data_IF_383705532107
#
_entry.id   IF_383705532107
#
_cell.length_a   1.000
_cell.length_b   1.000
_cell.length_c   1.000
_cell.angle_alpha   90.00
_cell.angle_beta   90.00
_cell.angle_gamma   90.00
#
_symmetry.space_group_name_H-M   'P 1'
#
loop_
_entity.id
_entity.type
_entity.pdbx_description
1 polymer ?
#
# COMPACT_ATOMS: atom_id res chain seq x y z
N UNK A 1 -7.64 7.99 -4.12
CA UNK A 1 -7.24 9.55 -4.72
C UNK A 1 -8.56 10.03 -4.65
N UNK A 2 -9.76 10.43 -4.87
CA UNK A 2 -10.68 10.56 -5.38
C UNK A 2 -11.27 11.18 -3.59
N UNK A 3 -11.25 10.37 -3.12
CA UNK A 3 -11.94 10.48 -1.32
C UNK A 3 -10.73 10.84 -0.45
N UNK A 4 -9.62 11.05 -0.66
CA UNK A 4 -8.70 11.75 -0.25
C UNK A 4 -8.56 13.12 -0.42
N UNK A 5 -9.07 13.38 -1.68
CA UNK A 5 -8.95 14.85 -2.23
C UNK A 5 -10.20 15.75 -1.66
N UNK A 6 -11.65 14.47 -1.47
CA UNK A 6 -12.81 14.98 -0.80
C UNK A 6 -12.72 15.25 0.74
N UNK A 7 -11.98 14.49 1.77
CA UNK A 7 -11.50 14.55 2.97
C UNK A 7 -10.90 16.12 3.46
N UNK A 8 -9.73 16.35 2.55
CA UNK A 8 -9.21 17.47 1.95
C UNK A 8 -10.02 19.16 2.18
N UNK A 9 -10.81 18.91 1.28
CA UNK A 9 -12.06 19.56 1.03
C UNK A 9 -13.17 19.89 2.12
N UNK A 10 -13.28 19.38 2.76
CA UNK A 10 -13.67 19.01 4.11
C UNK A 10 -13.27 19.68 5.67
N UNK A 11 -11.96 19.14 5.14
CA UNK A 11 -10.86 19.69 6.56
C UNK A 11 -9.93 20.35 6.38
N UNK A 12 -9.74 21.05 5.30
CA UNK A 12 -8.59 21.70 5.07
C UNK A 12 -8.48 23.11 5.74
N UNK A 13 -9.90 23.95 5.78
CA UNK A 13 -10.06 25.17 6.64
C UNK A 13 -9.81 24.68 8.08
N UNK A 14 -9.54 23.94 8.07
CA UNK A 14 -9.58 23.38 10.04
C UNK A 14 -8.21 22.97 10.49
N UNK A 15 -7.02 22.81 9.36
CA UNK A 15 -6.08 23.09 9.10
C UNK A 15 -5.53 21.64 8.93
N UNK A 16 -6.23 20.42 8.44
CA UNK A 16 -5.34 19.00 7.40
C UNK A 16 -4.94 19.62 6.28
N UNK A 17 -4.06 18.85 6.16
CA UNK A 17 -3.10 19.15 4.44
C UNK A 17 -3.11 17.79 4.68
N UNK A 18 -3.32 17.13 3.09
CA UNK A 18 -2.63 16.12 2.89
C UNK A 18 -1.84 15.96 2.03
N UNK A 19 -0.71 14.86 1.83
CA UNK A 19 0.28 15.08 0.99
C UNK A 19 0.39 13.23 0.32
N UNK A 20 -0.09 13.17 -0.51
CA UNK A 20 0.01 11.84 -1.44
C UNK A 20 1.03 11.47 -2.06
N UNK A 21 1.75 10.63 -1.59
CA UNK A 21 2.94 9.93 -2.74
C UNK A 21 2.49 8.24 -2.64
N UNK A 22 2.72 8.46 -4.97
CA UNK A 22 2.69 7.29 -5.21
C UNK A 22 4.03 6.50 -5.57
N UNK A 23 3.67 5.28 -5.15
CA UNK A 23 5.13 4.13 -4.74
C UNK A 23 4.61 3.60 -6.26
N UNK A 24 5.64 3.65 -7.11
CA UNK A 24 6.00 2.97 -8.29
C UNK A 24 7.19 3.13 -9.28
N UNK A 25 8.30 1.93 -9.50
CA UNK A 25 9.23 1.98 -9.83
C UNK A 25 9.05 2.13 -11.18
N UNK A 26 7.90 2.17 -12.07
CA UNK A 26 7.87 3.03 -13.28
C UNK A 26 7.46 4.22 -13.66
N UNK A 27 7.41 5.01 -12.16
CA UNK A 27 7.77 6.57 -11.66
C UNK A 27 6.93 7.70 -12.30
N UNK A 28 7.07 8.82 -12.69
CA UNK A 28 5.90 9.51 -12.77
C UNK A 28 4.66 9.25 -14.06
N UNK A 29 5.42 8.34 -15.17
CA UNK A 29 4.32 7.73 -16.34
C UNK A 29 3.49 6.86 -15.54
N UNK A 30 4.07 5.85 -14.67
CA UNK A 30 2.89 5.01 -14.12
C UNK A 30 1.54 5.31 -13.52
N UNK A 31 2.49 6.68 -12.47
CA UNK A 31 1.51 7.23 -11.54
C UNK A 31 0.72 8.60 -11.86
N UNK A 32 1.31 9.09 -13.30
CA UNK A 32 0.54 10.62 -13.76
C UNK A 32 -1.06 9.86 -14.32
N UNK A 33 -1.61 9.01 -14.63
CA UNK A 33 -2.76 8.55 -15.14
C UNK A 33 -3.84 8.80 -13.59
N UNK A 34 -3.45 7.97 -12.60
CA UNK A 34 -3.87 7.98 -11.48
C UNK A 34 -4.02 9.28 -10.70
N UNK A 35 -2.88 10.17 -11.06
CA UNK A 35 -3.39 11.31 -10.66
C UNK A 35 -3.98 12.38 -11.33
N UNK A 36 -3.76 12.54 -12.30
CA UNK A 36 -4.61 13.16 -13.47
C UNK A 36 -6.32 13.18 -13.36
N UNK A 37 -6.18 11.63 -13.18
CA UNK A 37 -8.07 10.98 -13.02
C UNK A 37 -8.42 12.03 -11.40
N UNK A 38 -7.66 11.64 -10.40
CA UNK A 38 -7.90 12.56 -9.13
C UNK A 38 -8.20 14.08 -9.18
N UNK A 39 -7.63 14.48 -10.30
CA UNK A 39 -7.25 16.38 -9.93
C UNK A 39 -7.22 16.75 -8.89
N UNK A 40 -6.58 16.47 -7.56
CA UNK A 40 -5.87 16.61 -6.58
C UNK A 40 -5.37 18.13 -6.27
N UNK A 41 -5.83 18.77 -5.66
CA UNK A 41 -5.70 20.10 -5.32
C UNK A 41 -4.26 20.03 -4.06
N UNK A 42 -4.16 18.47 -3.49
CA UNK A 42 -3.01 18.56 -2.54
C UNK A 42 -1.85 18.13 -3.43
N UNK A 43 -0.47 18.23 -2.41
CA UNK A 43 0.87 18.05 -3.39
C UNK A 43 0.80 16.10 -3.90
N UNK A 44 1.18 15.93 -4.41
CA UNK A 44 1.30 14.29 -5.03
C UNK A 44 2.76 14.27 -5.57
N UNK A 45 3.27 13.63 -4.54
CA UNK A 45 4.86 13.02 -4.93
C UNK A 45 4.74 11.67 -5.33
N UNK A 46 6.00 11.27 -6.03
CA UNK A 46 6.06 9.83 -6.42
C UNK A 46 7.47 9.51 -5.52
N UNK A 47 7.05 7.83 -5.65
CA UNK A 47 8.60 7.53 -4.75
C UNK A 47 8.87 6.54 -5.69
N UNK A 48 10.18 6.62 -6.63
CA UNK A 48 10.47 5.57 -7.76
C UNK A 48 11.27 4.69 -7.14
N UNK A 49 12.18 4.79 -5.89
CA UNK A 49 13.31 3.85 -5.14
C UNK A 49 12.50 3.73 -4.10
N UNK A 50 11.33 2.99 -3.59
CA UNK A 50 10.99 3.04 -1.85
C UNK A 50 11.16 3.29 -0.79
N UNK A 51 12.14 4.77 -1.33
CA UNK A 51 12.39 5.15 0.11
C UNK A 51 11.35 5.37 1.30
N UNK A 52 10.31 6.33 0.97
CA UNK A 52 9.01 6.59 2.06
C UNK A 52 8.37 5.28 2.38
N UNK A 53 8.10 3.91 1.51
CA UNK A 53 8.28 2.94 2.58
C UNK A 53 8.84 2.56 3.00
N UNK A 54 10.47 2.18 3.05
CA UNK A 54 11.28 1.72 3.95
C UNK A 54 11.81 3.04 5.21
N UNK A 55 11.74 4.14 5.18
CA UNK A 55 11.65 5.05 5.97
C UNK A 55 10.55 5.25 7.16
N UNK A 56 9.29 4.59 6.89
CA UNK A 56 8.13 4.50 7.52
C UNK A 56 7.66 3.64 7.95
N UNK A 57 8.35 2.34 7.28
CA UNK A 57 7.89 1.32 7.43
C UNK A 57 7.18 0.50 6.79
N UNK A 58 6.31 1.27 5.58
CA UNK A 58 4.79 0.67 5.03
C UNK A 58 5.04 -0.71 4.24
N UNK A 59 4.29 -1.60 4.28
CA UNK A 59 4.56 -2.79 4.08
C UNK A 59 3.35 -3.03 3.16
N UNK A 60 2.27 -1.82 2.99
CA UNK A 60 1.20 -2.40 2.03
C UNK A 60 0.95 -1.06 1.69
N UNK A 61 -0.34 -0.79 0.81
CA UNK A 61 -0.80 0.49 0.27
C UNK A 61 -2.20 0.16 -0.16
N UNK A 62 -3.03 0.93 0.36
CA UNK A 62 -2.80 2.23 0.69
C UNK A 62 -2.54 2.52 2.42
N UNK A 63 -1.50 3.14 2.65
CA UNK A 63 -1.05 3.51 3.81
C UNK A 63 -0.55 5.17 4.57
N UNK A 64 -0.73 5.38 5.48
CA UNK A 64 -0.93 6.81 5.89
C UNK A 64 0.06 6.81 7.39
N UNK A 65 0.45 8.18 7.01
CA UNK A 65 1.24 8.54 8.61
C UNK A 65 0.56 9.99 9.01
N UNK A 66 -0.02 9.96 10.30
CA UNK A 66 0.00 11.18 10.73
C UNK A 66 1.26 11.82 11.34
N UNK A 67 1.15 13.12 10.84
CA UNK A 67 2.35 14.21 11.72
C UNK A 67 1.59 15.64 12.12
N UNK A 68 1.89 16.19 13.06
CA UNK A 68 1.25 17.27 13.65
C UNK A 68 2.28 18.54 13.11
N UNK A 69 1.64 19.48 13.54
CA UNK A 69 2.11 20.77 13.04
C UNK A 69 3.73 21.37 13.75
N UNK A 70 4.27 20.44 14.43
CA UNK A 70 5.37 20.75 14.95
C UNK A 70 6.24 19.79 14.30
N UNK A 71 5.59 18.89 13.11
CA UNK A 71 6.83 17.58 12.15
C UNK A 71 6.50 16.39 13.02
N UNK A 72 6.09 16.36 14.61
CA UNK A 72 5.98 15.33 14.60
C UNK A 72 4.90 14.02 14.35
N UNK A 73 5.35 12.45 14.85
CA UNK A 73 4.57 11.72 14.37
C UNK A 73 3.59 11.53 15.25
N UNK A 74 2.34 11.09 15.26
CA UNK A 74 1.16 11.00 16.29
C UNK A 74 0.37 9.44 15.85
N UNK A 75 0.88 9.09 14.61
CA UNK A 75 0.34 8.03 13.81
C UNK A 75 1.28 7.28 13.34
N UNK A 76 2.05 5.79 13.44
CA UNK A 76 3.19 5.50 12.52
C UNK A 76 2.08 5.24 11.12
N UNK A 77 2.98 4.54 10.10
CA UNK A 77 2.34 3.63 9.06
C UNK A 77 1.49 2.90 9.47
N UNK A 78 -0.09 3.07 8.98
CA UNK A 78 -0.91 1.89 9.37
C UNK A 78 -1.76 2.09 8.35
N UNK A 79 -2.62 0.98 7.70
CA UNK A 79 -3.81 1.12 6.16
C UNK A 79 -4.52 2.03 6.51
N UNK A 80 -5.12 2.76 5.86
CA UNK A 80 -5.48 3.96 5.35
C UNK A 80 -6.46 4.13 4.15
N UNK A 81 -7.42 3.65 4.65
CA UNK A 81 -8.86 3.53 3.97
C UNK A 81 -9.85 4.24 4.48
N UNK A 82 -10.15 5.29 3.32
CA UNK A 82 -11.25 6.36 3.88
C UNK A 82 -12.58 6.32 3.68
N UNK A 83 -12.81 5.11 2.40
CA UNK A 83 -13.75 5.32 1.78
C UNK A 83 -14.50 3.29 1.49
N UNK A 84 -15.42 3.44 1.83
CA UNK A 84 -16.01 1.67 1.32
C UNK A 84 -15.51 1.20 -0.20
N UNK A 85 -15.13 0.05 -0.19
CA UNK A 85 -14.65 -0.26 -1.67
C UNK A 85 -16.13 -0.94 -2.54
N UNK A 86 -16.65 -0.59 -3.34
CA UNK A 86 -18.04 -0.65 -4.27
C UNK A 86 -17.69 -2.53 -4.79
N UNK A 87 -15.96 -2.94 -4.41
CA UNK A 87 -15.89 -4.09 -4.67
C UNK A 87 -16.56 -5.43 -3.69
N UNK A 88 -16.60 -4.97 -2.48
CA UNK A 88 -17.72 -5.56 -1.47
C UNK A 88 -18.30 -5.74 -1.09
N UNK A 89 -19.25 -4.61 -1.62
CA UNK A 89 -21.06 -5.29 -2.14
C UNK A 89 -21.01 -5.73 -3.37
N UNK A 90 -20.37 -5.97 -4.61
CA UNK A 90 -20.63 -6.58 -5.64
C UNK A 90 -20.67 -7.56 -5.78
N UNK A 91 -21.92 -8.54 -5.93
CA UNK A 91 -22.19 -9.63 -6.10
C UNK A 91 -21.39 -9.79 -7.34
N UNK A 92 -20.50 -11.58 -7.08
CA UNK A 92 -19.66 -12.50 -7.74
C UNK A 92 -20.09 -12.90 -9.45
N UNK A 93 -20.43 -12.59 -10.34
CA UNK A 93 -20.71 -12.74 -11.54
C UNK A 93 -20.28 -13.96 -11.86
N UNK A 94 -21.71 -15.32 -11.79
CA UNK A 94 -21.68 -16.79 -12.35
C UNK A 94 -20.45 -16.64 -13.95
N UNK A 95 -20.15 -17.91 -14.00
CA UNK A 95 -19.46 -18.13 -15.35
C UNK A 95 -18.13 -17.62 -15.17
N UNK A 96 -17.73 -16.92 -13.96
CA UNK A 96 -15.84 -16.00 -14.47
C UNK A 96 -15.38 -17.70 -14.30
N UNK A 97 -13.89 -17.60 -15.15
CA UNK A 97 -12.72 -18.47 -14.47
C UNK A 97 -12.63 -18.61 -12.93
N UNK A 98 -11.77 -19.69 -12.70
CA UNK A 98 -11.95 -20.38 -11.17
C UNK A 98 -11.17 -19.43 -10.22
N UNK A 99 -9.93 -18.77 -11.22
CA UNK A 99 -8.97 -18.43 -10.57
C UNK A 99 -9.73 -16.45 -10.34
N UNK A 100 -10.23 -16.32 -11.46
CA UNK A 100 -11.09 -14.68 -11.30
C UNK A 100 -12.13 -14.82 -9.96
N UNK A 101 -12.51 -15.62 -9.90
CA UNK A 101 -14.09 -16.23 -9.14
C UNK A 101 -13.30 -16.18 -7.53
N UNK A 102 -12.23 -16.81 -7.32
CA UNK A 102 -11.48 -16.95 -6.29
C UNK A 102 -11.14 -15.93 -5.78
N UNK A 103 -9.97 -14.68 -6.49
CA UNK A 103 -9.78 -13.43 -6.21
C UNK A 103 -10.74 -12.84 -5.72
N UNK A 104 -11.76 -12.67 -6.38
CA UNK A 104 -13.15 -12.13 -5.50
C UNK A 104 -13.49 -12.33 -4.63
N UNK A 105 -13.43 -13.33 -3.89
CA UNK A 105 -14.00 -13.94 -2.60
C UNK A 105 -12.86 -13.49 -2.00
N UNK A 106 -11.55 -13.56 -1.99
CA UNK A 106 -10.92 -12.96 -1.20
C UNK A 106 -10.39 -11.52 -1.33
N UNK A 107 -11.12 -10.80 -2.44
CA UNK A 107 -10.82 -9.35 -2.34
C UNK A 107 -12.30 -8.96 -1.39
N UNK A 108 -13.34 -9.88 -1.55
CA UNK A 108 -14.74 -9.03 -0.20
C UNK A 108 -14.50 -9.96 0.80
N UNK A 109 -13.46 -10.39 1.59
CA UNK A 109 -13.03 -10.76 2.60
C UNK A 109 -12.09 -9.71 3.15
N UNK A 110 -11.15 -8.79 2.69
CA UNK A 110 -10.66 -7.86 2.97
C UNK A 110 -11.40 -6.61 4.13
N UNK A 111 -10.87 -6.74 5.03
CA UNK A 111 -11.04 -5.93 6.14
C UNK A 111 -11.20 -4.65 5.70
N UNK A 112 -12.43 -4.09 6.16
CA UNK A 112 -12.97 -2.38 5.98
C UNK A 112 -13.31 -1.60 7.35
N UNK A 113 -12.15 -1.45 7.42
CA UNK A 113 -12.30 -0.31 8.94
C UNK A 113 -12.33 1.12 8.06
N UNK A 114 -12.88 1.64 6.91
CA UNK A 114 -12.80 2.73 6.72
C UNK A 114 -13.45 4.21 7.09
N UNK A 115 -14.57 3.50 7.87
CA UNK A 115 -15.57 4.33 8.01
C UNK A 115 -14.65 4.84 9.30
N UNK A 116 -14.23 3.84 10.66
CA UNK A 116 -13.72 3.85 11.64
C UNK A 116 -12.64 5.06 11.32
N UNK A 117 -11.83 4.60 10.47
CA UNK A 117 -10.31 5.25 10.30
C UNK A 117 -11.06 7.19 10.07
N UNK A 118 -11.66 7.00 8.99
CA UNK A 118 -11.89 8.65 8.53
C UNK A 118 -12.27 9.33 9.57
N UNK A 119 -13.54 8.73 10.75
CA UNK A 119 -13.89 9.03 11.98
C UNK A 119 -12.81 9.62 13.05
N UNK A 120 -11.59 8.73 12.69
CA UNK A 120 -10.44 9.23 13.58
C UNK A 120 -9.80 10.53 12.99
N UNK A 121 -9.30 10.30 11.89
CA UNK A 121 -8.77 11.41 11.41
C UNK A 121 -9.70 13.00 11.73
N UNK A 122 -10.79 12.93 11.26
CA UNK A 122 -11.87 14.17 11.75
C UNK A 122 -11.80 14.22 13.28
N UNK A 123 -12.15 13.43 14.38
CA UNK A 123 -11.62 13.56 15.35
C UNK A 123 -10.43 14.17 15.85
N UNK A 124 -9.39 13.48 15.25
CA UNK A 124 -7.70 14.23 15.31
C UNK A 124 -7.50 15.83 14.96
N UNK A 125 -8.36 16.36 13.70
CA UNK A 125 -8.60 17.26 13.38
C UNK A 125 -9.15 18.55 14.49
N UNK A 126 -10.34 17.80 15.24
CA UNK A 126 -10.97 18.78 15.27
C UNK A 126 -10.71 18.90 17.06
N UNK A 127 -9.81 18.24 17.47
CA UNK A 127 -9.35 17.70 18.90
C UNK A 127 -7.91 17.84 18.87
N UNK A 128 -6.91 17.58 18.14
CA UNK A 128 -5.27 17.73 17.58
C UNK A 128 -4.84 16.81 18.99
N UNK A 129 -3.59 17.58 19.88
CA UNK A 129 -3.28 16.28 20.89
C UNK A 129 -4.24 16.24 21.95
N UNK A 130 -5.16 16.48 22.17
CA UNK A 130 -6.57 15.95 23.05
C UNK A 130 -7.18 15.06 22.37
N UNK A 131 -7.28 14.51 21.35
CA UNK A 131 -7.82 13.43 20.51
C UNK A 131 -7.34 11.96 20.92
N UNK A 132 -8.02 11.14 21.24
CA UNK A 132 -7.78 9.79 21.34
C UNK A 132 -6.95 8.77 20.79
N UNK A 133 -6.96 9.52 19.31
CA UNK A 133 -6.21 8.73 18.49
C UNK A 133 -4.84 9.15 18.19
N UNK A 134 -4.64 10.93 18.67
CA UNK A 134 -3.05 11.21 18.62
C UNK A 134 -2.15 10.34 19.93
N UNK A 135 -1.50 9.34 19.40
CA UNK A 135 -0.43 8.78 19.89
C UNK A 135 0.52 9.60 20.61
N UNK A 136 0.82 8.82 21.94
CA UNK A 136 1.91 9.23 22.79
C UNK A 136 3.25 9.08 21.86
N UNK A 137 4.67 10.03 22.48
CA UNK A 137 5.50 9.93 21.62
C UNK A 137 6.34 8.02 22.07
N UNK A 138 5.75 7.59 23.26
CA UNK A 138 6.07 6.45 23.68
C UNK A 138 5.71 5.19 22.67
N UNK A 139 4.35 5.37 22.97
CA UNK A 139 3.17 4.45 21.60
C UNK A 139 3.37 4.95 20.10
N UNK A 140 3.75 5.61 19.83
CA UNK A 140 4.20 6.00 18.24
C UNK A 140 5.14 4.79 18.32
N UNK A 141 6.16 5.17 19.23
CA UNK A 141 7.63 4.32 19.33
C UNK A 141 7.68 2.82 19.35
N UNK A 142 6.79 2.93 20.30
CA UNK A 142 6.38 1.21 20.91
C UNK A 142 5.71 0.25 19.19
N UNK A 143 4.48 1.47 17.92
CA UNK A 143 3.99 0.76 17.18
C UNK A 143 5.07 0.96 15.74
N UNK A 144 6.06 1.23 15.52
CA UNK A 144 6.95 1.77 14.82
C UNK A 144 8.02 1.05 15.10
N UNK A 145 7.62 -0.48 15.10
CA UNK A 145 8.85 -1.37 15.24
C UNK A 145 10.19 -1.00 14.28
N UNK A 146 11.66 -1.20 14.85
CA UNK A 146 12.75 -0.93 14.11
C UNK A 146 12.46 -2.21 13.25
N UNK A 147 13.11 -2.17 12.12
CA UNK A 147 13.37 -3.28 10.66
C UNK A 147 14.11 -4.14 11.52
N UNK A 148 14.15 -5.37 11.19
CA UNK A 148 14.90 -6.39 11.78
C UNK A 148 16.08 -6.49 10.48
N UNK A 149 16.59 -7.56 10.84
CA UNK A 149 17.61 -7.96 9.74
C UNK A 149 17.33 -8.39 8.84
N UNK A 150 16.58 -9.37 8.70
CA UNK A 150 15.66 -10.18 7.48
C UNK A 150 14.67 -8.95 6.62
N UNK A 151 13.87 -8.43 7.40
CA UNK A 151 13.12 -6.59 6.41
C UNK A 151 14.15 -6.03 6.07
N UNK A 152 15.67 -5.50 6.60
CA UNK A 152 16.51 -4.65 5.80
C UNK A 152 17.47 -5.69 4.80
N UNK A 153 17.57 -6.85 4.34
CA UNK A 153 18.23 -7.81 3.70
C UNK A 153 17.37 -7.60 2.58
N UNK A 154 15.83 -7.69 2.69
CA UNK A 154 14.63 -7.94 2.10
C UNK A 154 14.92 -6.76 1.20
N UNK A 155 14.62 -5.79 1.76
CA UNK A 155 15.15 -4.30 0.91
C UNK A 155 16.11 -4.30 0.24
N UNK A 156 17.43 -4.74 0.70
CA UNK A 156 18.38 -5.11 -0.40
C UNK A 156 18.45 -5.47 -1.59
N UNK A 157 17.60 -7.25 -1.38
CA UNK A 157 17.34 -7.99 -2.25
C UNK A 157 16.18 -7.57 -3.12
N UNK A 158 15.48 -6.63 -3.10
CA UNK A 158 14.08 -5.94 -3.65
C UNK A 158 15.08 -4.93 -4.86
N UNK A 159 15.79 -3.92 -3.92
CA UNK A 159 16.14 -2.93 -5.49
C UNK A 159 17.15 -3.47 -5.72
N UNK A 160 18.04 -4.54 -5.44
CA UNK A 160 19.32 -5.67 -6.66
C UNK A 160 18.01 -5.68 -7.68
N UNK A 161 17.30 -6.62 -7.00
CA UNK A 161 16.32 -7.10 -8.29
C UNK A 161 15.35 -6.23 -9.22
N UNK A 162 15.55 -4.81 -8.68
CA UNK A 162 15.03 -3.79 -9.67
C UNK A 162 16.32 -3.25 -10.35
N UNK A 163 17.42 -3.36 -9.93
CA UNK A 163 18.41 -2.67 -10.78
C UNK A 163 19.14 -3.74 -11.64
N UNK A 164 18.41 -4.98 -11.36
CA UNK A 164 19.04 -5.78 -12.45
C UNK A 164 17.74 -5.89 -13.26
N UNK A 165 16.68 -5.76 -13.10
CA UNK A 165 15.87 -5.53 -14.19
C UNK A 165 15.81 -4.32 -15.36
N UNK A 166 16.32 -3.38 -14.63
CA UNK A 166 16.72 -1.88 -15.43
C UNK A 166 17.68 -2.25 -16.28
N UNK A 167 18.67 -2.75 -16.20
CA UNK A 167 20.10 -3.79 -16.64
C UNK A 167 19.73 -4.50 -17.94
N UNK A 168 18.28 -5.52 -17.92
CA UNK A 168 17.76 -6.34 -18.85
C UNK A 168 18.47 -7.85 -17.94
N UNK A 169 18.77 -7.69 -17.01
CA UNK A 169 18.93 -8.98 -16.38
C UNK A 169 17.47 -9.54 -15.49
N UNK A 170 16.61 -9.71 -16.46
CA UNK A 170 15.17 -10.17 -15.55
C UNK A 170 15.75 -11.67 -15.08
N UNK A 171 16.20 -12.64 -15.06
CA UNK A 171 16.54 -13.52 -14.38
C UNK A 171 17.10 -13.96 -12.75
N UNK A 172 18.40 -12.59 -13.24
CA UNK A 172 18.93 -12.26 -12.37
C UNK A 172 17.55 -11.33 -11.26
N UNK A 173 17.29 -10.12 -11.64
CA UNK A 173 15.65 -9.60 -10.96
C UNK A 173 14.99 -10.74 -10.55
N UNK A 174 14.47 -11.91 -10.71
CA UNK A 174 13.45 -12.61 -10.43
C UNK A 174 14.18 -13.24 -9.25
N UNK A 175 15.49 -13.66 -9.30
CA UNK A 175 15.92 -14.44 -8.41
C UNK A 175 15.52 -13.63 -7.23
N UNK A 176 16.58 -11.77 -6.66
CA UNK A 176 16.98 -11.40 -6.07
C UNK A 176 14.85 -10.84 -5.59
N UNK A 177 14.33 -10.81 -6.19
CA UNK A 177 12.56 -10.60 -5.62
C UNK A 177 12.09 -11.76 -4.89
N UNK A 178 12.20 -12.84 -5.38
CA UNK A 178 12.13 -14.24 -4.33
C UNK A 178 13.16 -14.23 -3.33
N UNK A 179 14.17 -13.69 -3.40
CA UNK A 179 14.82 -13.32 -1.65
C UNK A 179 14.47 -12.69 -0.92
N UNK A 180 13.67 -11.42 -1.29
CA UNK A 180 13.11 -10.55 -0.75
C UNK A 180 11.99 -10.94 -0.24
N UNK A 181 10.80 -11.60 -1.29
CA UNK A 181 9.48 -11.96 -0.70
C UNK A 181 10.11 -13.00 0.50
N UNK A 182 11.02 -14.15 0.38
CA UNK A 182 11.53 -15.23 1.53
C UNK A 182 11.69 -14.39 2.77
N UNK A 183 12.34 -13.02 2.72
CA UNK A 183 12.71 -12.69 4.12
C UNK A 183 11.78 -11.43 4.74
N UNK A 184 10.98 -11.40 4.27
CA UNK A 184 9.54 -10.67 3.97
C UNK A 184 8.46 -10.91 3.57
N UNK A 185 7.85 -11.73 3.76
CA UNK A 185 6.91 -12.35 3.28
C UNK A 185 5.53 -11.93 3.49
N UNK A 186 5.18 -10.52 4.06
CA UNK A 186 4.35 -9.72 4.45
C UNK A 186 5.20 -8.47 3.92
N UNK A 187 5.35 -7.80 3.16
CA UNK A 187 5.41 -7.06 2.66
C UNK A 187 5.30 -7.11 0.91
N UNK A 188 4.18 -6.34 1.11
CA UNK A 188 3.14 -6.39 -0.37
C UNK A 188 3.40 -5.46 -1.26
N UNK A 189 4.14 -4.14 -0.27
CA UNK A 189 5.11 -3.35 -1.17
C UNK A 189 6.01 -3.43 -2.51
N UNK A 190 6.45 -4.61 -2.46
CA UNK A 190 7.73 -5.36 -2.76
C UNK A 190 7.05 -6.47 -3.90
N UNK A 191 6.55 -7.47 -2.95
CA UNK A 191 5.62 -8.30 -4.13
C UNK A 191 5.03 -7.44 -5.52
N UNK A 192 3.71 -6.95 -5.06
CA UNK A 192 3.43 -6.28 -6.31
C UNK A 192 4.05 -5.41 -6.98
N UNK A 193 5.02 -4.94 -6.56
CA UNK A 193 6.25 -4.20 -7.58
C UNK A 193 6.79 -5.08 -8.43
N UNK A 194 7.28 -6.07 -7.84
CA UNK A 194 8.01 -7.34 -8.66
C UNK A 194 7.09 -8.12 -9.96
N UNK A 195 5.65 -8.09 -9.07
CA UNK A 195 4.98 -8.68 -10.43
C UNK A 195 4.70 -8.01 -11.17
N UNK A 196 4.26 -6.76 -11.29
CA UNK A 196 4.17 -5.70 -11.98
C UNK A 196 5.54 -5.38 -12.85
N UNK A 197 6.80 -5.46 -12.30
CA UNK A 197 8.19 -5.44 -13.33
C UNK A 197 8.46 -6.77 -14.15
N UNK A 198 7.99 -8.32 -13.24
CA UNK A 198 7.42 -9.08 -13.85
C UNK A 198 7.09 -9.67 -15.40
N UNK A 199 6.19 -8.12 -15.36
CA UNK A 199 4.78 -8.89 -16.15
C UNK A 199 5.68 -8.40 -17.93
N UNK A 200 5.33 -8.96 -18.62
CA UNK A 200 5.21 -9.16 -19.95
C UNK A 200 4.72 -8.08 -20.95
N UNK A 201 3.69 -7.68 -20.13
CA UNK A 201 2.78 -6.68 -21.25
C UNK A 201 3.36 -4.98 -21.10
N UNK A 202 3.77 -4.84 -21.68
CA UNK A 202 4.07 -3.09 -21.24
C UNK A 202 3.09 -2.20 -21.42
N UNK A 203 2.34 -1.51 -20.08
CA UNK A 203 0.92 -0.73 -20.33
C UNK A 203 0.12 -1.61 -19.68
N UNK A 204 0.14 -3.34 -19.58
CA UNK A 204 -1.14 -3.67 -19.01
C UNK A 204 -1.49 -3.34 -17.56
N UNK A 205 -2.32 -2.80 -16.59
CA UNK A 205 -2.63 -2.51 -15.70
C UNK A 205 -2.56 -3.70 -14.74
N UNK A 206 -1.49 -3.01 -13.24
CA UNK A 206 -0.92 -4.16 -12.70
C UNK A 206 -2.29 -3.99 -11.77
N UNK A 207 -3.25 -4.34 -12.10
CA UNK A 207 -4.19 -4.64 -11.26
C UNK A 207 -4.24 -5.53 -10.33
N UNK A 208 -5.37 -6.32 -8.86
CA UNK A 208 -5.81 -7.03 -8.99
C UNK A 208 -5.57 -8.71 -9.06
N UNK A 209 -5.12 -8.56 -10.65
CA UNK A 209 -5.15 -9.64 -11.41
C UNK A 209 -3.29 -10.22 -11.68
N UNK A 210 -2.67 -9.35 -10.91
CA UNK A 210 -0.96 -9.70 -10.64
C UNK A 210 -0.42 -11.19 -10.65
N UNK A 211 0.23 -11.33 -11.53
CA UNK A 211 1.21 -12.57 -11.64
C UNK A 211 -0.14 -13.70 -12.10
N UNK A 212 0.13 -15.27 -12.32
CA UNK A 212 1.47 -15.28 -12.71
C UNK A 212 2.17 -14.53 -14.13
N UNK A 213 3.18 -14.58 -14.14
CA UNK A 213 3.58 -14.35 -15.78
C UNK A 213 4.65 -15.91 -15.63
N UNK A 214 5.08 -15.94 -17.10
CA UNK A 214 6.11 -16.66 -17.95
C UNK A 214 7.60 -16.68 -16.84
N UNK A 215 7.71 -15.39 -16.94
CA UNK A 215 9.23 -14.96 -16.07
C UNK A 215 8.80 -15.00 -14.35
N UNK A 216 7.98 -14.69 -13.85
CA UNK A 216 7.80 -15.28 -12.35
C UNK A 216 6.23 -15.61 -11.82
N UNK A 217 6.63 -16.76 -11.14
CA UNK A 217 5.15 -17.58 -11.21
C UNK A 217 4.27 -17.03 -9.71
N UNK A 218 5.27 -16.39 -9.25
CA UNK A 218 4.48 -15.19 -7.24
C UNK A 218 3.64 -14.24 -8.02
N UNK A 219 2.10 -14.66 -7.53
CA UNK A 219 0.99 -13.92 -7.69
C UNK A 219 -0.01 -13.54 -6.38
N UNK A 220 -1.05 -12.34 -6.82
CA UNK A 220 -1.31 -11.89 -5.00
C UNK A 220 -2.41 -12.97 -4.76
N UNK A 221 -3.05 -13.88 -5.42
CA UNK A 221 -4.01 -15.00 -4.92
C UNK A 221 -3.64 -16.06 -3.67
N UNK A 222 -2.49 -16.57 -4.64
CA UNK A 222 -2.05 -17.92 -3.94
C UNK A 222 -0.81 -17.09 -2.47
N UNK A 223 -0.64 -15.95 -2.56
CA UNK A 223 0.20 -15.37 -1.42
C UNK A 223 -0.56 -14.92 -0.56
N UNK A 224 -2.07 -14.49 -0.85
CA UNK A 224 -3.19 -13.72 0.56
C UNK A 224 -3.81 -15.27 0.51
N UNK A 225 -4.36 -15.97 0.05
CA UNK A 225 -4.31 -17.69 0.77
C UNK A 225 -3.11 -17.88 1.74
N UNK A 226 -2.31 -18.08 1.06
CA UNK A 226 -1.06 -18.53 1.84
C UNK A 226 -0.64 -17.86 3.14
N UNK A 227 -1.03 -16.39 3.26
CA UNK A 227 -1.37 -15.59 4.70
C UNK A 227 -2.51 -15.71 5.88
N UNK A 228 -3.29 -16.23 4.86
CA UNK A 228 -4.58 -16.84 5.76
C UNK A 228 -5.84 -16.15 5.38
N UNK A 229 -5.64 -15.82 3.81
CA UNK A 229 -7.16 -15.08 3.30
C UNK A 229 -7.50 -13.10 3.17
N UNK A 230 -7.84 -12.81 2.37
CA UNK A 230 -8.49 -11.81 2.46
C UNK A 230 -8.56 -10.94 4.02
N UNK A 231 -8.95 -11.66 4.90
CA UNK A 231 -9.64 -11.07 5.99
C UNK A 231 -8.04 -10.88 7.12
N UNK A 232 -7.26 -11.32 6.51
CA UNK A 232 -5.56 -10.95 6.70
C UNK A 232 -4.72 -10.34 6.56
N UNK A 233 -5.42 -9.30 4.99
CA UNK A 233 -4.89 -8.52 4.23
C UNK A 233 -4.20 -7.11 5.32
N UNK A 234 -4.87 -6.69 5.32
CA UNK A 234 -5.03 -5.95 6.54
C UNK A 234 -4.55 -5.74 7.93
N UNK A 235 -3.77 -5.71 8.54
CA UNK A 235 -4.20 -5.43 9.81
C UNK A 235 -5.27 -4.19 10.29
N UNK A 236 -5.86 -5.12 11.38
CA UNK A 236 -7.20 -4.12 11.85
C UNK A 236 -6.92 -3.00 12.32
N UNK A 237 -7.33 -1.85 11.91
CA UNK A 237 -7.02 -0.02 12.86
C UNK A 237 -7.36 -0.74 14.23
N UNK A 238 -6.10 -0.07 15.03
CA UNK A 238 -6.21 0.33 16.60
C UNK A 238 -6.43 1.46 16.59
N UNK A 239 -7.74 1.65 17.53
CA UNK A 239 -7.80 3.24 17.90
C UNK A 239 -6.77 4.05 19.21
#
# INVERSE_FOLDING_TARGET
MPGWQALRAELHDKGLEIVTIGLDAGGADAVRPWIEAANPEHPSLIDETHIVDELFGVTNVPNAVWIDEHGMIVRPAEPANIEHSPLQDMEIPDGLPERIHDMLVEVKEIRDDSEAYRAAIVDWVENGADSPYALSPDAVVARSLPRGRDESEAAACFELGRHLHDAGDDDGAVTWWREAHRLDPNNWTYKRQAWSLASTAPGEPSDLMQGPTDLYEGNWLDDVKASGGGANYYPSFQP
#
